data_IF_783287787165
#
_entry.id   IF_783287787165
#
_cell.length_a   1.000
_cell.length_b   1.000
_cell.length_c   1.000
_cell.angle_alpha   90.00
_cell.angle_beta   90.00
_cell.angle_gamma   90.00
#
_symmetry.space_group_name_H-M   'P 1'
#
loop_
_entity.id
_entity.type
_entity.pdbx_description
1 polymer ?
#
# COMPACT_ATOMS: atom_id res chain seq x y z
N UNK A 1 49.51 26.40 5.78
CA UNK A 1 48.13 26.31 5.73
C UNK A 1 47.34 24.87 5.50
N UNK A 2 47.40 24.74 7.06
CA UNK A 2 46.76 23.49 7.21
C UNK A 2 45.45 22.75 6.69
N UNK A 3 45.73 21.69 6.30
CA UNK A 3 44.38 20.68 5.54
C UNK A 3 43.48 20.21 6.80
N UNK A 4 42.42 20.85 7.51
CA UNK A 4 41.31 20.05 8.39
C UNK A 4 40.98 18.93 7.62
N UNK A 5 41.07 17.59 8.19
CA UNK A 5 40.57 16.90 7.25
C UNK A 5 39.40 16.36 7.81
N UNK A 6 38.40 16.76 7.28
CA UNK A 6 36.92 16.54 7.26
C UNK A 6 36.57 14.89 7.19
N UNK A 7 35.67 14.97 8.79
CA UNK A 7 35.30 13.44 8.89
C UNK A 7 34.10 13.07 8.48
N UNK A 8 34.16 12.30 7.21
CA UNK A 8 33.04 11.75 6.52
C UNK A 8 32.18 10.87 7.70
N UNK A 9 31.25 11.57 7.97
CA UNK A 9 30.37 10.31 8.71
C UNK A 9 29.85 9.46 7.96
N UNK A 10 30.13 8.26 8.29
CA UNK A 10 29.81 6.69 8.02
C UNK A 10 28.03 6.40 7.58
N UNK A 11 27.59 7.64 7.00
CA UNK A 11 26.01 7.48 7.57
C UNK A 11 25.43 7.75 6.40
N UNK A 12 25.91 7.93 5.11
CA UNK A 12 25.19 7.50 4.17
C UNK A 12 24.06 7.04 4.43
N UNK A 13 22.85 7.03 4.30
CA UNK A 13 21.41 5.92 4.78
C UNK A 13 21.79 4.99 3.50
N UNK A 14 22.64 3.90 3.78
CA UNK A 14 22.49 2.72 2.64
C UNK A 14 21.23 1.95 2.71
N UNK A 15 20.81 1.81 1.51
CA UNK A 15 19.38 0.59 1.39
C UNK A 15 19.39 -0.53 2.32
N UNK A 16 18.72 -0.34 3.79
CA UNK A 16 18.80 -1.88 4.15
C UNK A 16 18.10 -3.23 3.42
N UNK A 17 19.42 -3.97 3.08
CA UNK A 17 19.19 -4.58 2.22
C UNK A 17 18.85 -6.04 3.48
N UNK A 18 17.58 -6.14 2.96
CA UNK A 18 16.76 -7.48 3.91
C UNK A 18 17.22 -8.41 3.13
N UNK A 19 17.57 -9.28 4.02
CA UNK A 19 17.74 -10.94 3.88
C UNK A 19 16.74 -11.44 3.65
N UNK A 20 15.84 -12.52 2.84
CA UNK A 20 15.24 -12.92 2.25
C UNK A 20 15.46 -14.65 3.01
N UNK A 21 14.52 -15.90 3.50
CA UNK A 21 14.64 -16.38 3.99
C UNK A 21 15.16 -17.46 3.60
N UNK A 22 14.41 -17.78 2.37
CA UNK A 22 14.56 -18.21 1.03
C UNK A 22 16.08 -18.35 0.23
N UNK A 23 16.94 -17.87 0.35
CA UNK A 23 18.24 -18.03 0.05
C UNK A 23 18.47 -15.97 -1.25
N UNK A 24 19.30 -16.20 -1.69
CA UNK A 24 19.30 -15.31 -2.83
C UNK A 24 18.78 -15.21 -4.34
N UNK A 25 17.75 -14.71 -4.43
CA UNK A 25 17.05 -14.50 -5.85
C UNK A 25 17.69 -13.28 -6.56
N UNK A 26 18.35 -13.38 -7.71
CA UNK A 26 18.52 -12.26 -8.46
C UNK A 26 18.00 -11.09 -8.64
N UNK A 27 16.15 -11.32 -8.29
CA UNK A 27 15.54 -10.08 -8.65
C UNK A 27 15.61 -9.91 -6.66
N UNK A 28 15.84 -8.35 -6.71
CA UNK A 28 15.82 -7.54 -5.27
C UNK A 28 14.28 -7.38 -5.20
N UNK A 29 13.20 -8.51 -4.92
CA UNK A 29 11.49 -8.44 -4.64
C UNK A 29 11.55 -7.21 -3.16
N UNK A 30 11.06 -5.90 -3.35
CA UNK A 30 10.57 -5.07 -2.68
C UNK A 30 9.69 -5.95 -1.35
N UNK A 31 10.25 -6.00 -0.70
CA UNK A 31 9.56 -6.61 1.13
C UNK A 31 8.95 -4.99 1.67
N UNK A 32 8.03 -5.59 2.00
CA UNK A 32 6.62 -4.35 2.90
C UNK A 32 7.71 -4.52 4.34
N UNK A 33 7.89 -3.22 4.71
CA UNK A 33 8.18 -2.97 6.28
C UNK A 33 7.23 -3.49 7.29
N UNK A 34 6.80 -3.29 8.46
CA UNK A 34 6.02 -3.90 9.93
C UNK A 34 5.74 -2.14 9.77
N UNK A 35 5.98 -1.23 9.54
CA UNK A 35 5.48 0.26 9.37
C UNK A 35 4.36 -0.14 8.24
N UNK A 36 4.88 -0.07 6.91
CA UNK A 36 3.87 -0.40 5.86
C UNK A 36 2.91 -1.40 5.89
N UNK A 37 3.21 -2.41 6.67
CA UNK A 37 1.95 -3.32 6.75
C UNK A 37 0.91 -2.86 7.37
N UNK A 38 1.41 -2.58 8.64
CA UNK A 38 0.49 -1.43 9.58
C UNK A 38 -0.47 -0.56 8.99
N UNK A 39 0.08 0.32 8.42
CA UNK A 39 -0.75 1.34 7.87
C UNK A 39 -1.49 0.91 6.62
N UNK A 40 -1.46 -0.09 5.75
CA UNK A 40 -1.90 -0.60 4.99
C UNK A 40 -3.55 -1.66 5.69
N UNK A 41 -3.32 -2.37 6.32
CA UNK A 41 -4.26 -3.25 7.52
C UNK A 41 -4.58 -2.00 8.23
N UNK A 42 -4.04 -0.98 8.69
CA UNK A 42 -5.29 0.07 9.28
C UNK A 42 -6.53 0.55 8.06
N UNK A 43 -6.00 1.13 7.32
CA UNK A 43 -6.61 1.88 5.77
C UNK A 43 -7.66 1.16 5.36
N UNK A 44 -7.54 -0.37 5.27
CA UNK A 44 -8.11 -1.26 4.80
C UNK A 44 -9.49 -1.58 5.22
N UNK A 45 -9.08 -1.87 6.85
CA UNK A 45 -9.73 -2.00 7.89
C UNK A 45 -11.02 -0.79 8.23
N UNK A 46 -10.03 0.30 8.37
CA UNK A 46 -11.37 1.34 8.54
C UNK A 46 -11.92 2.11 6.86
N UNK A 47 -11.75 1.44 5.40
CA UNK A 47 -12.14 1.35 4.70
C UNK A 47 -13.53 0.45 4.14
N UNK A 48 -13.15 -0.44 4.95
CA UNK A 48 -14.54 -1.56 5.06
C UNK A 48 -15.39 -0.90 6.28
N UNK A 49 -15.27 -0.40 7.32
CA UNK A 49 -16.21 0.32 8.08
C UNK A 49 -16.73 1.53 7.90
N UNK A 50 -15.81 2.45 7.94
CA UNK A 50 -16.42 4.09 7.46
C UNK A 50 -17.06 4.51 6.26
N UNK A 51 -16.51 3.64 5.16
CA UNK A 51 -17.54 3.84 3.68
C UNK A 51 -19.25 3.20 3.57
N UNK A 52 -19.09 1.78 4.04
CA UNK A 52 -20.69 1.56 4.34
C UNK A 52 -21.57 2.65 5.16
N UNK A 53 -20.80 2.97 6.48
CA UNK A 53 -21.01 3.33 7.66
C UNK A 53 -21.99 4.78 7.08
N UNK A 54 -21.04 5.23 6.20
CA UNK A 54 -21.16 7.05 5.26
C UNK A 54 -22.09 6.58 4.16
N UNK A 55 -22.76 5.35 3.86
CA UNK A 55 -23.61 5.14 2.81
C UNK A 55 -25.22 4.82 3.63
N UNK A 56 -24.93 4.17 4.65
CA UNK A 56 -26.27 4.10 5.34
C UNK A 56 -26.51 5.43 5.78
N UNK A 57 -25.76 6.35 6.00
CA UNK A 57 -26.20 7.60 6.76
C UNK A 57 -26.96 8.04 5.97
N UNK A 58 -26.64 8.39 4.45
CA UNK A 58 -26.99 8.69 3.30
C UNK A 58 -28.43 8.32 2.39
N UNK A 59 -28.80 6.40 2.69
CA UNK A 59 -29.85 5.96 2.59
C UNK A 59 -29.65 5.53 0.87
N UNK A 60 -28.16 5.53 1.18
CA UNK A 60 -27.85 4.88 -0.56
C UNK A 60 -27.07 3.05 -0.56
N UNK A 61 -27.79 2.77 -1.54
CA UNK A 61 -26.99 1.23 -1.87
C UNK A 61 -25.86 1.04 -1.59
N UNK A 62 -25.47 0.39 -0.66
CA UNK A 62 -23.97 0.01 -0.09
C UNK A 62 -22.67 -0.93 -1.11
N UNK A 63 -23.33 -1.48 -1.63
CA UNK A 63 -22.53 -2.25 -2.55
C UNK A 63 -22.00 -2.25 -2.98
N UNK A 64 -22.30 -1.46 -4.39
CA UNK A 64 -21.68 -0.18 -4.73
C UNK A 64 -20.28 0.68 -4.45
N UNK A 65 -20.83 1.43 -3.89
CA UNK A 65 -19.76 2.15 -3.14
C UNK A 65 -18.57 1.81 -2.53
N UNK A 66 -19.03 0.34 -2.12
CA UNK A 66 -18.07 -0.18 -0.97
C UNK A 66 -17.09 -0.91 -1.94
N UNK A 67 -17.86 -1.65 -2.81
CA UNK A 67 -16.79 -2.08 -3.95
C UNK A 67 -15.63 -1.35 -4.24
N UNK A 68 -15.81 -0.24 -5.16
CA UNK A 68 -15.29 1.19 -5.74
C UNK A 68 -14.43 1.41 -4.96
N UNK A 69 -14.80 2.06 -3.57
CA UNK A 69 -14.19 2.93 -3.07
C UNK A 69 -13.36 2.05 -1.84
N UNK A 70 -13.83 1.17 -1.64
CA UNK A 70 -12.59 -0.11 -0.51
C UNK A 70 -11.60 -0.37 -1.29
N UNK A 71 -11.74 -1.06 -3.24
CA UNK A 71 -11.15 -1.11 -3.80
C UNK A 71 -9.80 -0.39 -3.98
N UNK A 72 -10.18 0.97 -4.44
CA UNK A 72 -9.40 2.08 -4.26
C UNK A 72 -8.55 2.31 -2.99
N UNK A 73 -9.33 2.46 -2.07
CA UNK A 73 -8.40 2.56 -0.94
C UNK A 73 -7.72 1.56 -0.42
N UNK A 74 -7.77 0.47 -0.56
CA UNK A 74 -6.83 -0.53 -0.69
C UNK A 74 -5.76 -0.66 -1.39
N UNK A 75 -5.94 -0.67 -2.78
CA UNK A 75 -4.51 -0.47 -3.48
C UNK A 75 -4.04 0.08 -3.77
N UNK A 76 -4.55 1.93 -3.59
CA UNK A 76 -3.66 3.10 -3.20
C UNK A 76 -2.87 3.01 -1.98
N UNK A 77 -3.51 2.74 -0.88
CA UNK A 77 -3.03 2.46 0.32
C UNK A 77 -1.23 1.84 0.09
N UNK A 78 -1.39 -0.06 -0.72
CA UNK A 78 -0.12 -0.79 -0.79
C UNK A 78 0.72 -0.17 -1.67
N UNK A 79 -0.12 1.07 -2.66
CA UNK A 79 1.01 1.89 -3.98
C UNK A 79 1.65 2.90 -2.91
N UNK A 80 0.85 3.60 -1.91
CA UNK A 80 1.19 4.52 -1.11
C UNK A 80 2.65 3.94 0.07
N UNK A 81 2.17 3.10 0.02
CA UNK A 81 3.27 2.25 1.20
C UNK A 81 4.30 2.34 0.61
N UNK A 82 4.69 1.48 -0.77
CA UNK A 82 5.54 1.05 -1.15
C UNK A 82 6.38 1.73 -1.96
N UNK A 83 5.96 3.24 -2.77
CA UNK A 83 6.69 3.95 -3.33
C UNK A 83 7.09 5.10 -2.47
N UNK A 84 6.14 5.44 -1.37
CA UNK A 84 6.36 6.80 -0.53
C UNK A 84 7.56 6.17 0.72
N UNK A 85 7.03 4.63 1.74
CA UNK A 85 7.64 4.30 2.51
C UNK A 85 8.84 3.86 2.56
N UNK A 86 8.69 2.83 1.61
CA UNK A 86 9.81 2.14 1.27
C UNK A 86 10.83 2.02 0.20
N UNK A 87 10.58 2.53 -1.18
CA UNK A 87 11.60 3.42 -2.20
C UNK A 87 12.06 4.28 -1.94
N UNK A 88 11.17 5.78 -1.40
CA UNK A 88 11.36 6.92 -1.55
C UNK A 88 11.20 7.55 -2.80
N UNK A 89 10.72 7.08 -3.70
CA UNK A 89 10.71 7.57 -4.94
C UNK A 89 9.54 8.53 -5.37
N UNK A 90 8.34 8.61 -4.99
CA UNK A 90 7.63 9.62 -4.94
C UNK A 90 6.62 9.26 -6.05
N UNK A 91 5.39 9.83 -6.51
CA UNK A 91 4.25 10.00 -7.69
C UNK A 91 5.52 9.56 -8.66
N UNK A 92 5.18 8.79 -9.50
CA UNK A 92 5.46 7.98 -10.57
C UNK A 92 4.71 7.34 -11.38
N UNK A 93 4.92 7.31 -12.95
CA UNK A 93 3.87 6.62 -14.23
C UNK A 93 3.61 5.44 -13.39
N UNK A 94 5.10 4.14 -12.70
CA UNK A 94 4.33 2.97 -12.34
C UNK A 94 3.88 3.29 -10.73
N UNK A 95 3.94 4.51 -10.46
CA UNK A 95 2.99 4.59 -8.91
C UNK A 95 1.35 4.42 -9.39
N UNK A 96 0.64 5.05 -10.39
CA UNK A 96 0.03 4.90 -11.12
C UNK A 96 -0.87 3.86 -11.67
N UNK A 97 0.29 3.09 -12.05
CA UNK A 97 0.24 1.02 -12.81
C UNK A 97 -0.11 0.92 -11.75
N UNK A 98 0.84 0.21 -10.67
CA UNK A 98 0.62 -0.64 -9.44
C UNK A 98 -0.47 -0.29 -8.71
N UNK A 99 -0.97 1.04 -8.46
CA UNK A 99 -2.09 1.62 -7.30
C UNK A 99 -3.50 0.95 -8.11
N UNK A 100 -3.53 1.10 -9.50
CA UNK A 100 -4.75 1.06 -10.42
C UNK A 100 -4.80 -0.38 -10.91
N UNK A 101 -3.56 -1.07 -10.80
CA UNK A 101 -4.18 -2.52 -11.25
C UNK A 101 -4.35 -3.33 -9.86
N UNK A 102 -3.82 -2.86 -8.27
CA UNK A 102 -4.46 -3.69 -7.59
C UNK A 102 -5.45 -3.58 -7.20
N UNK A 103 -5.88 -1.82 -7.53
CA UNK A 103 -7.22 -1.32 -6.86
C UNK A 103 -8.35 -2.11 -7.36
N UNK A 104 -7.93 -2.53 -8.79
CA UNK A 104 -8.79 -3.46 -9.27
C UNK A 104 -9.17 -4.93 -9.21
N UNK A 105 -7.97 -5.20 -9.03
CA UNK A 105 -8.02 -6.35 -8.18
C UNK A 105 -8.45 -6.94 -6.80
N UNK A 106 -8.55 -5.66 -6.06
CA UNK A 106 -9.11 -5.88 -5.10
C UNK A 106 -10.51 -5.71 -4.99
N UNK A 107 -11.32 -4.79 -5.98
CA UNK A 107 -12.21 -4.47 -6.09
C UNK A 107 -13.34 -5.25 -6.89
N UNK A 108 -12.58 -6.65 -7.74
CA UNK A 108 -13.20 -7.47 -8.53
C UNK A 108 -13.47 -8.30 -7.05
N UNK A 109 -12.39 -9.02 -6.18
CA UNK A 109 -12.12 -9.74 -4.81
C UNK A 109 -13.96 -9.33 -4.15
N UNK A 110 -13.54 -7.81 -3.90
CA UNK A 110 -14.77 -7.34 -2.93
C UNK A 110 -16.04 -7.79 -3.40
N UNK A 111 -16.33 -6.85 -5.05
CA UNK A 111 -17.22 -7.59 -5.74
C UNK A 111 -18.07 -9.29 -5.40
N UNK A 112 -16.78 -10.21 -5.99
CA UNK A 112 -17.35 -11.44 -5.62
C UNK A 112 -17.93 -12.07 -4.41
N UNK A 113 -17.37 -11.07 -3.23
CA UNK A 113 -17.53 -11.43 -2.14
C UNK A 113 -18.65 -10.35 -1.39
N UNK A 114 -18.95 -9.73 -1.95
CA UNK A 114 -20.60 -9.05 -1.20
C UNK A 114 -21.50 -9.69 -2.16
N UNK A 115 -21.36 -10.23 -3.69
CA UNK A 115 -22.29 -10.87 -4.66
C UNK A 115 -22.61 -12.35 -3.92
N UNK A 116 -21.18 -12.96 -3.23
CA UNK A 116 -21.23 -13.99 -2.90
C UNK A 116 -22.26 -14.18 -1.64
N UNK A 117 -22.53 -13.36 -1.26
CA UNK A 117 -23.30 -13.02 0.17
C UNK A 117 -22.80 -13.52 1.64
N UNK A 118 -21.08 -12.89 1.53
CA UNK A 118 -20.49 -13.57 2.77
C UNK A 118 -20.10 -11.96 3.45
N UNK A 119 -20.21 -10.61 2.65
CA UNK A 119 -20.53 -9.68 3.67
C UNK A 119 -22.44 -9.19 2.96
N UNK A 120 -22.86 -9.58 4.20
CA UNK A 120 -24.45 -8.68 4.04
C UNK A 120 -24.11 -6.96 4.70
#
# INVERSE_FOLDING_TARGET
MAKLKTWQYKNRKKPRKYRTSLGTTDYDIPMFGYRSALIILLVTFLALLIIPAICDLINVNYHLPTVILGGLCSGFSVSFSQFFIERKIGICRSFWIVGGLLSLFVAMMLFLLIYAGIIM
#
